data_IF_804631154866
#
_entry.id   IF_804631154866
#
_cell.length_a   1.000
_cell.length_b   1.000
_cell.length_c   1.000
_cell.angle_alpha   90.00
_cell.angle_beta   90.00
_cell.angle_gamma   90.00
#
_symmetry.space_group_name_H-M   'P 1'
#
loop_
_entity.id
_entity.type
_entity.pdbx_description
1 polymer ?
#
# COMPACT_ATOMS: atom_id res chain seq x y z
N UNK A 1 17.39 1.07 49.29
CA UNK A 1 16.44 0.24 48.47
C UNK A 1 15.86 1.68 48.04
N UNK A 2 15.21 2.07 48.38
CA UNK A 2 14.60 3.26 47.45
C UNK A 2 15.07 4.30 46.39
N UNK A 3 16.30 4.59 46.82
CA UNK A 3 17.21 5.35 45.33
C UNK A 3 16.98 4.38 44.37
N UNK A 4 17.74 3.07 44.07
CA UNK A 4 17.79 1.93 43.63
C UNK A 4 16.49 1.98 42.20
N UNK A 5 15.35 1.71 43.10
CA UNK A 5 13.88 1.63 42.77
C UNK A 5 13.45 3.10 42.02
N UNK A 6 13.86 4.25 42.27
CA UNK A 6 13.50 5.30 41.44
C UNK A 6 13.98 5.15 40.15
N UNK A 7 15.73 4.67 40.20
CA UNK A 7 16.62 4.80 38.98
C UNK A 7 15.48 3.57 38.21
N UNK A 8 15.43 2.67 37.92
CA UNK A 8 14.82 1.90 37.43
C UNK A 8 13.71 2.24 37.05
N UNK A 9 12.68 3.14 37.38
CA UNK A 9 11.40 3.31 37.64
C UNK A 9 11.25 4.42 36.00
N UNK A 10 12.79 5.24 36.34
CA UNK A 10 12.93 6.19 35.41
C UNK A 10 13.77 5.68 33.97
N UNK A 11 14.35 4.77 34.14
CA UNK A 11 14.56 4.11 32.70
C UNK A 11 13.80 3.66 32.02
N UNK A 12 12.60 2.92 32.67
CA UNK A 12 11.41 2.05 32.07
C UNK A 12 10.83 3.16 31.30
N UNK A 13 10.38 4.23 31.95
CA UNK A 13 9.44 5.45 31.37
C UNK A 13 10.27 6.22 30.37
N UNK A 14 11.64 6.27 30.27
CA UNK A 14 12.56 6.81 28.86
C UNK A 14 12.22 5.52 27.98
N UNK A 15 12.42 4.46 28.20
CA UNK A 15 12.01 3.36 27.18
C UNK A 15 10.68 3.33 27.14
N UNK A 16 9.88 3.32 27.89
CA UNK A 16 8.32 3.73 26.92
C UNK A 16 8.23 5.28 26.25
N UNK A 17 8.97 5.88 26.38
CA UNK A 17 8.57 7.03 25.85
C UNK A 17 9.74 7.04 24.24
N UNK A 18 10.44 6.20 24.13
CA UNK A 18 11.20 6.14 23.13
C UNK A 18 10.28 5.00 22.37
N UNK A 19 9.48 4.03 22.36
CA UNK A 19 8.60 3.16 22.26
C UNK A 19 7.76 3.69 21.26
N UNK A 20 7.13 5.01 21.75
CA UNK A 20 5.96 5.43 21.43
C UNK A 20 6.06 5.83 20.17
N UNK A 21 7.05 5.64 18.97
CA UNK A 21 7.85 5.50 17.48
C UNK A 21 5.80 5.60 16.95
N UNK A 22 4.70 5.65 17.12
CA UNK A 22 3.58 5.11 16.52
C UNK A 22 3.28 6.47 16.44
N UNK A 23 3.88 7.62 15.81
CA UNK A 23 3.17 8.83 15.82
C UNK A 23 2.59 8.71 14.26
N UNK A 24 1.48 9.37 14.09
CA UNK A 24 0.77 9.57 12.91
C UNK A 24 1.27 10.11 12.05
N UNK A 25 1.36 10.09 10.80
CA UNK A 25 2.19 10.77 9.91
C UNK A 25 0.92 11.59 9.67
N UNK A 26 1.32 12.76 9.10
CA UNK A 26 0.87 13.90 8.45
C UNK A 26 0.34 13.64 7.06
N UNK A 27 -1.06 14.28 6.34
CA UNK A 27 -0.72 13.94 4.90
C UNK A 27 0.13 14.02 4.16
N UNK A 28 0.59 15.14 4.77
CA UNK A 28 1.78 15.67 3.54
C UNK A 28 3.16 14.47 3.44
N UNK A 29 3.23 14.10 4.38
CA UNK A 29 4.54 12.94 4.87
C UNK A 29 3.61 12.02 4.18
N UNK A 30 2.61 11.64 3.85
CA UNK A 30 2.10 10.24 3.71
C UNK A 30 2.46 10.49 1.92
N UNK A 31 1.74 12.15 1.30
CA UNK A 31 2.16 12.11 -0.06
C UNK A 31 3.50 12.19 -0.44
N UNK A 32 4.51 12.77 0.20
CA UNK A 32 5.29 12.80 0.02
C UNK A 32 6.32 11.34 -0.42
N UNK A 33 6.36 10.30 1.00
CA UNK A 33 6.77 9.12 0.59
C UNK A 33 5.67 8.15 -0.53
N UNK A 34 4.81 8.63 -1.28
CA UNK A 34 3.81 7.54 -2.15
C UNK A 34 4.91 8.37 -3.02
N UNK A 35 4.87 9.54 -2.93
CA UNK A 35 5.45 9.35 -4.55
C UNK A 35 6.98 9.47 -4.73
N UNK A 36 7.82 9.45 -3.83
CA UNK A 36 9.41 8.91 -3.15
C UNK A 36 9.33 7.44 -3.90
N UNK A 37 8.26 6.80 -3.69
CA UNK A 37 8.11 5.16 -4.27
C UNK A 37 7.68 5.19 -5.62
N UNK A 38 6.68 6.47 -6.15
CA UNK A 38 6.67 6.28 -7.48
C UNK A 38 7.75 7.13 -8.46
N UNK A 39 8.14 7.50 -8.04
CA UNK A 39 9.50 8.28 -8.89
C UNK A 39 10.55 6.90 -9.07
N UNK A 40 10.60 6.18 -7.97
CA UNK A 40 11.69 5.10 -8.22
C UNK A 40 11.39 3.77 -9.04
N UNK A 41 9.86 4.00 -9.14
CA UNK A 41 8.94 2.54 -10.73
C UNK A 41 9.61 3.03 -11.94
N UNK A 42 9.93 2.31 -12.61
CA UNK A 42 10.37 2.56 -13.90
C UNK A 42 9.25 2.23 -14.66
N UNK A 43 8.98 0.71 -14.56
CA UNK A 43 7.86 -0.38 -14.64
C UNK A 43 7.37 -1.24 -14.46
N UNK A 44 6.19 -1.47 -14.69
CA UNK A 44 5.95 -2.95 -13.41
C UNK A 44 5.03 -3.51 -14.62
N UNK A 45 4.68 -4.93 -14.38
CA UNK A 45 4.02 -5.89 -14.41
C UNK A 45 3.30 -6.45 -13.66
N UNK A 46 1.80 -6.90 -13.21
CA UNK A 46 1.02 -7.49 -12.50
C UNK A 46 -0.27 -8.24 -13.14
N UNK A 47 -0.56 -9.35 -12.54
CA UNK A 47 -2.07 -10.06 -11.89
C UNK A 47 -2.45 -9.43 -11.22
N UNK A 48 -3.70 -9.23 -11.54
CA UNK A 48 -4.79 -8.76 -10.15
C UNK A 48 -6.03 -9.14 -10.67
N UNK A 49 -7.32 -9.77 -9.43
CA UNK A 49 -8.50 -9.55 -9.71
C UNK A 49 -9.09 -8.46 -9.43
N UNK A 50 -10.13 -7.38 -10.59
CA UNK A 50 -10.37 -6.78 -10.14
C UNK A 50 -12.24 -6.94 -10.25
N UNK A 51 -13.11 -6.27 -8.96
CA UNK A 51 -14.44 -7.06 -9.15
C UNK A 51 -15.85 -5.60 -9.49
N UNK A 52 -15.76 -5.82 -10.10
CA UNK A 52 -17.01 -5.02 -10.43
C UNK A 52 -18.48 -4.66 -9.67
N UNK A 53 -19.19 -3.73 -9.29
CA UNK A 53 -19.92 -3.77 -8.42
C UNK A 53 -21.25 -2.87 -9.59
N UNK A 54 -21.69 -3.42 -9.97
CA UNK A 54 -22.95 -2.91 -10.70
C UNK A 54 -24.55 -3.52 -10.44
N UNK A 55 -25.49 -2.20 -9.57
CA UNK A 55 -26.53 -2.39 -9.48
C UNK A 55 -26.86 -3.74 -8.81
N UNK A 56 -26.20 -3.81 -7.98
CA UNK A 56 -26.18 -4.75 -7.01
C UNK A 56 -25.79 -5.98 -6.96
N UNK A 57 -25.08 -5.99 -8.32
CA UNK A 57 -24.26 -7.26 -9.09
C UNK A 57 -22.65 -7.44 -8.80
N UNK A 58 -21.51 -8.20 -8.13
CA UNK A 58 -20.68 -8.04 -8.42
C UNK A 58 -20.30 -9.14 -9.45
N UNK A 59 -19.05 -8.63 -10.56
CA UNK A 59 -18.69 -9.85 -11.11
C UNK A 59 -17.19 -9.10 -10.92
N UNK A 60 -16.08 -10.46 -10.75
CA UNK A 60 -14.89 -10.51 -10.96
C UNK A 60 -14.08 -10.71 -12.86
N UNK A 61 -13.34 -10.18 -12.30
CA UNK A 61 -12.34 -10.16 -13.59
C UNK A 61 -10.98 -10.27 -13.60
N UNK A 62 -10.36 -11.43 -13.80
CA UNK A 62 -8.76 -11.25 -13.60
C UNK A 62 -8.25 -10.36 -14.81
N UNK A 63 -7.32 -9.40 -14.13
CA UNK A 63 -6.53 -8.48 -14.86
C UNK A 63 -4.62 -8.37 -14.75
N UNK A 64 -4.24 -8.26 -16.03
CA UNK A 64 -3.31 -7.86 -16.18
C UNK A 64 -2.62 -6.44 -16.72
N UNK A 65 -2.21 -6.05 -15.56
CA UNK A 65 -1.98 -4.00 -15.63
C UNK A 65 -0.24 -4.39 -15.42
N UNK A 66 -0.18 -3.37 -16.89
CA UNK A 66 1.68 -2.95 -17.17
C UNK A 66 1.60 -1.75 -16.95
N UNK A 67 2.59 -0.90 -16.64
CA UNK A 67 3.00 0.19 -16.76
C UNK A 67 4.35 0.20 -17.32
N UNK A 68 4.69 1.05 -18.16
CA UNK A 68 6.03 1.84 -18.47
C UNK A 68 6.07 3.14 -18.44
N UNK A 69 7.25 4.24 -17.75
CA UNK A 69 7.08 5.14 -18.16
C UNK A 69 7.61 5.80 -19.35
N UNK A 70 7.28 6.92 -19.71
CA UNK A 70 6.86 7.81 -18.72
C UNK A 70 5.09 7.67 -18.65
N UNK A 71 4.82 7.39 -19.61
CA UNK A 71 3.07 7.45 -19.78
C UNK A 71 2.41 6.17 -20.73
N UNK A 72 3.00 5.20 -20.53
CA UNK A 72 3.07 3.63 -21.17
C UNK A 72 2.10 2.52 -20.27
N UNK A 73 0.38 2.58 -20.35
CA UNK A 73 -0.30 1.42 -19.89
C UNK A 73 -0.82 0.95 -20.64
N UNK A 74 -1.23 -0.33 -20.21
CA UNK A 74 -1.78 -1.93 -20.65
C UNK A 74 -2.07 -2.23 -19.86
N UNK A 75 -3.86 -2.27 -20.23
CA UNK A 75 -4.55 -3.29 -19.26
C UNK A 75 -5.69 -4.54 -19.92
N UNK A 76 -4.80 -5.29 -19.53
CA UNK A 76 -5.47 -6.41 -20.06
C UNK A 76 -6.61 -7.35 -19.49
N UNK A 77 -8.20 -7.69 -19.46
CA UNK A 77 -8.80 -8.30 -18.83
C UNK A 77 -9.25 -9.31 -19.45
N UNK A 78 -9.90 -10.60 -18.10
CA UNK A 78 -10.31 -11.97 -18.73
C UNK A 78 -11.77 -11.92 -18.01
N UNK A 79 -12.82 -12.29 -18.33
CA UNK A 79 -13.67 -13.49 -17.19
C UNK A 79 -12.85 -14.56 -16.91
N UNK A 80 -13.92 -14.83 -15.81
CA UNK A 80 -13.34 -16.21 -15.13
C UNK A 80 -13.43 -17.17 -16.06
N UNK A 81 -14.50 -17.55 -16.96
CA UNK A 81 -14.82 -18.32 -18.33
C UNK A 81 -13.60 -18.26 -19.62
N UNK A 82 -12.53 -17.17 -19.68
CA UNK A 82 -11.58 -16.76 -20.35
C UNK A 82 -12.28 -16.56 -21.69
N UNK A 83 -13.78 -16.22 -21.92
CA UNK A 83 -14.45 -16.30 -22.76
C UNK A 83 -14.44 -14.49 -23.94
N UNK A 84 -14.59 -14.09 -22.27
CA UNK A 84 -14.40 -12.49 -22.72
C UNK A 84 -12.82 -11.96 -22.62
N UNK A 85 -12.04 -11.52 -24.00
CA UNK A 85 -11.15 -10.67 -23.77
C UNK A 85 -11.03 -9.06 -23.87
N UNK A 86 -11.13 -8.24 -22.86
CA UNK A 86 -10.72 -7.23 -23.29
C UNK A 86 -9.49 -6.36 -22.89
N UNK A 87 -9.24 -5.36 -23.90
CA UNK A 87 -7.66 -4.62 -23.67
C UNK A 87 -8.00 -3.17 -23.95
N UNK A 88 -7.70 -2.05 -22.96
CA UNK A 88 -7.76 -0.87 -22.51
C UNK A 88 -6.25 -0.18 -22.58
#
# INVERSE_FOLDING_TARGET
>A
MKKWSALWLSAILMTALLLSGCGAKSEKDVINDLNKRYEKINSYSTNAVMTFHNHGKAQAYQVNIMYKRPNLYRVSLSDDNKANKQMI
#
